data_IF_970259561496
#
_entry.id   IF_970259561496
#
_cell.length_a   1.000
_cell.length_b   1.000
_cell.length_c   1.000
_cell.angle_alpha   90.00
_cell.angle_beta   90.00
_cell.angle_gamma   90.00
#
_symmetry.space_group_name_H-M   'P 1'
#
loop_
_entity.id
_entity.type
_entity.pdbx_description
1 polymer ?
#
# COMPACT_ATOMS: atom_id res chain seq x y z
N UNK A 1 -4.92 -9.60 -10.95
CA UNK A 1 -4.80 -7.89 -10.63
C UNK A 1 -3.64 -7.21 -10.91
N UNK A 2 -4.05 -6.17 -11.84
CA UNK A 2 -2.61 -5.38 -12.32
C UNK A 2 -2.44 -4.45 -11.56
N UNK A 3 -1.30 -3.86 -11.18
CA UNK A 3 -0.65 -3.03 -10.19
C UNK A 3 -0.12 -1.80 -10.78
N UNK A 4 -0.69 -0.49 -10.70
CA UNK A 4 0.16 0.49 -11.30
C UNK A 4 0.40 1.47 -10.52
N UNK A 5 1.62 1.69 -10.52
CA UNK A 5 3.19 2.42 -9.32
C UNK A 5 2.80 3.93 -9.87
N UNK A 6 2.50 4.86 -8.58
CA UNK A 6 2.53 6.46 -8.69
C UNK A 6 3.88 6.49 -8.20
N UNK A 7 4.33 7.85 -9.10
CA UNK A 7 5.77 8.18 -8.73
C UNK A 7 5.87 8.40 -7.62
N UNK A 8 5.42 8.61 -6.55
CA UNK A 8 5.49 8.94 -5.27
C UNK A 8 5.70 7.77 -4.48
N UNK A 9 5.28 6.93 -4.84
CA UNK A 9 5.45 5.18 -4.59
C UNK A 9 6.58 4.97 -4.70
N UNK A 10 7.25 4.90 -5.71
CA UNK A 10 8.84 4.59 -6.04
C UNK A 10 9.66 5.60 -6.20
N UNK A 11 9.38 6.57 -5.80
CA UNK A 11 10.39 7.12 -5.14
C UNK A 11 10.70 6.99 -3.62
N UNK A 12 9.38 7.05 -3.10
CA UNK A 12 9.45 6.64 -1.25
C UNK A 12 10.08 5.25 -1.38
N UNK A 13 9.73 4.47 -2.04
CA UNK A 13 10.38 3.05 -2.28
C UNK A 13 12.35 2.69 -2.14
N UNK A 14 12.79 3.58 -3.11
CA UNK A 14 13.83 3.70 -3.56
C UNK A 14 14.71 4.40 -2.26
N UNK A 15 14.05 5.31 -1.39
CA UNK A 15 14.42 5.58 -0.41
C UNK A 15 14.52 4.85 0.94
N UNK A 16 13.31 3.33 0.91
CA UNK A 16 14.02 2.70 1.85
C UNK A 16 15.35 1.68 1.74
N UNK A 17 15.40 1.32 2.71
CA UNK A 17 16.58 0.83 2.96
C UNK A 17 16.22 -1.07 2.44
N UNK A 18 17.19 -1.41 2.39
CA UNK A 18 16.93 -2.95 1.45
C UNK A 18 16.24 -3.97 1.70
N UNK A 19 16.40 -4.33 3.30
CA UNK A 19 15.45 -5.18 3.86
C UNK A 19 13.80 -4.21 4.14
N UNK A 20 13.33 -3.22 3.87
CA UNK A 20 12.65 -2.63 4.38
C UNK A 20 11.57 -3.07 2.37
N UNK A 21 12.69 -2.96 1.75
CA UNK A 21 12.20 -3.01 0.50
C UNK A 21 11.62 -4.16 -0.06
N UNK A 22 12.59 -5.45 0.74
CA UNK A 22 12.04 -7.02 0.64
C UNK A 22 10.76 -7.06 0.83
N UNK A 23 10.54 -6.73 2.56
CA UNK A 23 8.89 -6.61 3.26
C UNK A 23 8.27 -6.13 2.45
N UNK A 24 8.25 -4.77 1.49
CA UNK A 24 7.24 -4.10 0.89
C UNK A 24 6.71 -5.05 -0.57
N UNK A 25 7.79 -5.75 -0.95
CA UNK A 25 7.51 -6.21 -1.82
C UNK A 25 6.82 -7.88 -1.66
N UNK A 26 7.47 -8.48 -0.54
CA UNK A 26 6.85 -9.46 0.05
C UNK A 26 4.88 -9.57 0.43
N UNK A 27 5.02 -8.04 0.54
CA UNK A 27 3.28 -7.60 1.42
C UNK A 27 2.46 -7.60 0.11
N UNK A 28 3.45 -7.01 -1.21
CA UNK A 28 2.90 -6.59 -1.97
C UNK A 28 2.44 -8.07 -3.10
N UNK A 29 3.10 -9.00 -2.35
CA UNK A 29 2.99 -10.62 -3.27
C UNK A 29 1.59 -11.12 -2.55
N UNK A 30 1.66 -10.95 -1.48
CA UNK A 30 0.26 -11.09 -0.53
C UNK A 30 -0.86 -10.48 -0.88
N UNK A 31 -0.41 -9.15 -1.20
CA UNK A 31 -1.96 -8.65 -1.48
C UNK A 31 -2.57 -9.35 -3.23
N UNK A 32 -1.45 -8.89 -3.76
CA UNK A 32 -1.59 -9.37 -5.06
C UNK A 32 -2.39 -10.89 -5.26
N UNK A 33 -2.55 -12.05 -4.26
CA UNK A 33 -2.90 -13.57 -4.28
C UNK A 33 -4.12 -13.10 -3.10
N UNK A 34 -4.36 -12.29 -2.39
CA UNK A 34 -5.50 -12.23 -1.88
C UNK A 34 -5.52 -10.84 -1.02
N UNK A 35 -6.09 -9.87 -1.88
CA UNK A 35 -5.66 -8.65 -0.79
C UNK A 35 -6.76 -8.45 0.04
N UNK A 36 -7.37 -9.25 0.51
CA UNK A 36 -8.36 -9.12 2.08
C UNK A 36 -7.43 -10.24 2.64
N UNK A 37 -6.44 -10.56 2.37
CA UNK A 37 -5.51 -11.24 3.69
C UNK A 37 -5.69 -10.50 5.08
N UNK A 38 -6.04 -11.11 5.89
CA UNK A 38 -5.92 -10.51 7.14
C UNK A 38 -4.88 -10.08 7.97
N UNK A 39 -3.34 -10.81 7.61
CA UNK A 39 -2.12 -10.33 7.51
C UNK A 39 -2.24 -8.45 7.09
N UNK A 40 -3.01 -8.32 6.35
CA UNK A 40 -2.19 -6.97 5.72
C UNK A 40 -2.98 -5.95 6.61
N UNK A 41 -4.57 -6.43 6.94
CA UNK A 41 -5.17 -5.34 7.34
C UNK A 41 -5.48 -4.20 6.92
N UNK A 42 -6.30 -4.57 5.58
CA UNK A 42 -6.27 -3.65 4.74
C UNK A 42 -7.79 -2.77 5.09
N UNK A 43 -7.72 -1.49 5.41
CA UNK A 43 -8.51 -0.70 5.76
C UNK A 43 -8.85 0.71 4.86
N UNK A 44 -9.69 1.16 5.07
CA UNK A 44 -9.88 2.82 4.47
C UNK A 44 -9.04 3.60 5.44
N UNK A 45 -8.71 4.50 4.65
CA UNK A 45 -8.52 5.89 4.71
C UNK A 45 -9.20 6.71 5.34
N UNK A 46 -9.06 8.16 6.38
CA UNK A 46 -10.35 8.85 6.40
C UNK A 46 -9.56 10.18 6.08
N UNK A 47 -10.30 11.48 5.84
CA UNK A 47 -9.95 12.99 5.94
C UNK A 47 -9.31 13.14 4.53
N UNK A 48 -8.21 13.88 4.51
CA UNK A 48 -7.77 14.50 3.21
C UNK A 48 -7.16 12.75 2.21
N UNK A 49 -7.19 11.78 2.92
CA UNK A 49 -7.23 10.48 1.72
C UNK A 49 -8.23 9.64 1.75
N UNK A 50 -9.48 10.64 1.69
CA UNK A 50 -10.16 9.26 1.78
C UNK A 50 -10.40 8.93 -0.06
N UNK A 51 -11.15 7.90 -0.13
CA UNK A 51 -11.20 7.15 -1.51
C UNK A 51 -9.63 6.07 -1.66
N UNK A 52 -8.81 6.31 -0.29
CA UNK A 52 -7.41 5.71 0.26
C UNK A 52 -7.75 4.65 0.70
N UNK A 53 -6.90 3.53 0.74
CA UNK A 53 -6.74 2.23 1.65
C UNK A 53 -5.76 1.97 2.24
N UNK A 54 -5.35 1.33 3.06
CA UNK A 54 -4.00 0.87 3.59
C UNK A 54 -3.86 -0.29 3.50
N UNK A 55 -2.40 -0.88 3.83
CA UNK A 55 -2.17 -2.27 4.06
C UNK A 55 -1.02 -2.26 5.00
N UNK A 56 -0.98 -2.99 5.76
CA UNK A 56 0.27 -3.17 6.77
C UNK A 56 1.51 -3.85 6.21
N UNK A 57 2.61 -3.05 6.16
CA UNK A 57 3.99 -3.93 5.56
C UNK A 57 4.77 -4.22 7.21
N UNK A 58 4.37 -3.14 8.16
CA UNK A 58 5.25 -3.12 9.44
C UNK A 58 4.34 -2.95 10.62
N UNK A 59 4.25 -2.89 11.75
CA UNK A 59 3.49 -2.22 12.58
C UNK A 59 3.74 -0.66 12.16
N UNK A 60 4.80 -0.13 11.94
CA UNK A 60 5.01 1.43 11.48
C UNK A 60 4.89 1.86 10.21
N UNK A 61 4.86 0.71 9.00
CA UNK A 61 5.44 1.22 7.78
C UNK A 61 3.90 0.53 6.90
N UNK A 62 3.73 1.27 6.27
CA UNK A 62 2.08 1.14 5.55
C UNK A 62 1.87 1.47 3.90
N UNK A 63 1.26 0.77 3.10
CA UNK A 63 1.30 1.08 1.45
C UNK A 63 -0.01 1.71 1.96
N UNK A 64 -0.04 2.68 0.70
CA UNK A 64 -1.13 3.63 0.74
C UNK A 64 -2.01 3.13 -1.15
N UNK A 65 -2.88 2.67 -1.20
CA UNK A 65 -3.06 2.32 -2.52
C UNK A 65 -5.04 2.62 -3.05
N UNK A 66 -5.02 3.09 -3.94
CA UNK A 66 -6.20 3.14 -4.42
C UNK A 66 -6.91 2.28 -5.24
N UNK A 67 -8.11 1.49 -5.02
CA UNK A 67 -8.56 0.44 -5.83
C UNK A 67 -9.57 1.06 -7.06
N UNK A 68 -9.12 0.72 -8.14
CA UNK A 68 -9.99 1.29 -9.63
C UNK A 68 -10.97 0.97 -10.33
N UNK A 69 -11.49 -0.64 -9.84
CA UNK A 69 -12.19 -1.76 -9.82
C UNK A 69 -13.11 -2.24 -9.65
N UNK A 70 -14.17 -0.79 -9.27
CA UNK A 70 -14.80 -0.84 -8.31
C UNK A 70 -14.76 -2.13 -7.32
N UNK A 71 -14.34 -2.00 -6.25
CA UNK A 71 -13.80 -3.53 -5.63
C UNK A 71 -13.89 -4.87 -5.94
N UNK A 72 -12.94 -4.55 -7.12
CA UNK A 72 -12.46 -5.94 -7.79
C UNK A 72 -11.59 -6.47 -7.55
N UNK A 73 -10.80 -5.39 -7.53
CA UNK A 73 -9.34 -5.62 -7.31
C UNK A 73 -8.10 -6.11 -8.59
N UNK A 74 -9.12 -5.90 -9.68
CA UNK A 74 -8.64 -5.87 -10.63
C UNK A 74 -7.72 -4.80 -11.32
N UNK A 75 -7.82 -3.62 -10.80
CA UNK A 75 -6.76 -2.17 -11.26
C UNK A 75 -7.02 -1.88 -9.98
N UNK A 76 -5.39 -1.72 -9.34
CA UNK A 76 -5.59 -1.07 -8.46
C UNK A 76 -3.51 -0.23 -8.36
N UNK A 77 -3.93 1.30 -7.90
CA UNK A 77 -2.87 2.16 -8.17
C UNK A 77 -2.07 2.25 -7.01
N UNK A 78 -0.82 1.93 -6.65
CA UNK A 78 -0.66 1.77 -5.23
C UNK A 78 0.30 3.15 -5.48
N UNK A 79 0.04 4.29 -4.11
CA UNK A 79 0.11 5.49 -4.22
C UNK A 79 1.42 5.71 -3.62
N UNK A 80 1.50 5.23 -2.48
CA UNK A 80 2.90 5.64 -1.93
C UNK A 80 3.00 4.64 -0.48
N UNK A 81 4.62 4.66 -0.06
CA UNK A 81 4.48 3.92 0.85
C UNK A 81 5.31 4.95 2.09
N UNK A 82 4.52 4.75 3.50
CA UNK A 82 4.37 5.80 4.39
C UNK A 82 4.91 5.00 5.60
N UNK A 83 5.44 6.33 6.85
CA UNK A 83 5.33 5.78 8.26
C UNK A 83 4.16 6.03 8.91
N UNK A 84 3.30 5.37 9.62
CA UNK A 84 2.16 5.60 10.35
C UNK A 84 2.61 6.89 11.23
N UNK A 85 3.49 7.32 11.12
CA UNK A 85 3.47 9.19 11.60
C UNK A 85 3.60 10.07 9.94
N UNK A 86 3.85 9.94 9.35
CA UNK A 86 3.21 10.75 7.85
C UNK A 86 2.02 10.80 7.50
N UNK A 87 1.46 9.68 7.66
CA UNK A 87 0.17 8.72 7.39
C UNK A 87 -0.71 9.79 8.31
N UNK A 88 -0.54 10.09 9.43
CA UNK A 88 -1.48 10.71 10.43
C UNK A 88 -0.83 11.93 11.22
N UNK A 89 -0.17 12.97 10.22
CA UNK A 89 0.55 13.74 10.81
C UNK A 89 -0.75 15.24 10.63
#
# INVERSE_FOLDING_TARGET
MKLLYKKSFTKSYQDLWEKMRDKVKNVLQIFMLNPIDKRLRNHWLEWKYAWKRSIDVTGDIRIIFKELSDWKYELVEIYDVWTHAQLYK
#
